data_IF_406619325003
#
_entry.id   IF_406619325003
#
_cell.length_a   1.000
_cell.length_b   1.000
_cell.length_c   1.000
_cell.angle_alpha   90.00
_cell.angle_beta   90.00
_cell.angle_gamma   90.00
#
_symmetry.space_group_name_H-M   'P 1'
#
loop_
_entity.id
_entity.type
_entity.pdbx_description
1 polymer ?
#
# COMPACT_ATOMS: atom_id res chain seq x y z
N UNK A 1 2.04 -1.77 -52.27
CA UNK A 1 2.78 -1.93 -51.29
C UNK A 1 1.98 -2.00 -49.87
N UNK A 2 1.71 -2.95 -49.42
CA UNK A 2 0.60 -3.39 -47.97
C UNK A 2 1.83 -2.65 -47.27
N UNK A 3 1.40 -1.42 -46.51
CA UNK A 3 1.89 -0.79 -45.08
C UNK A 3 2.15 -1.80 -44.40
N UNK A 4 2.96 -2.54 -43.60
CA UNK A 4 2.98 -3.48 -42.73
C UNK A 4 3.19 -2.21 -41.26
N UNK A 5 1.39 -2.40 -40.76
CA UNK A 5 1.52 -1.73 -39.51
C UNK A 5 2.81 -1.91 -38.58
N UNK A 6 2.91 -1.53 -37.61
CA UNK A 6 4.35 -1.60 -37.11
C UNK A 6 3.33 -2.03 -35.94
N UNK A 7 3.87 -3.26 -35.24
CA UNK A 7 3.02 -3.41 -34.38
C UNK A 7 3.99 -3.05 -33.01
N UNK A 8 3.32 -1.99 -32.48
CA UNK A 8 3.26 -1.40 -31.19
C UNK A 8 3.83 -2.80 -30.73
N UNK A 9 4.89 -2.40 -29.19
CA UNK A 9 4.78 -3.90 -28.43
C UNK A 9 3.94 -3.94 -27.50
N UNK A 10 3.06 -5.00 -27.65
CA UNK A 10 1.77 -4.98 -26.62
C UNK A 10 2.05 -4.89 -25.33
N UNK A 11 1.69 -3.73 -24.98
CA UNK A 11 1.82 -3.03 -23.72
C UNK A 11 1.33 -3.92 -22.48
N UNK A 12 2.13 -4.95 -21.53
CA UNK A 12 1.91 -5.97 -20.68
C UNK A 12 0.19 -5.48 -19.88
N UNK A 13 -0.68 -6.22 -19.96
CA UNK A 13 -1.91 -6.07 -19.04
C UNK A 13 -1.51 -6.48 -18.03
N UNK A 14 -0.97 -5.54 -16.69
CA UNK A 14 -0.98 -6.57 -15.32
C UNK A 14 -2.45 -7.00 -14.41
N UNK A 15 -3.86 -6.64 -15.04
CA UNK A 15 -4.87 -6.78 -14.69
C UNK A 15 -5.21 -8.52 -15.07
N UNK A 16 -4.53 -8.98 -15.82
CA UNK A 16 -5.09 -10.46 -16.92
C UNK A 16 -3.79 -10.80 -17.07
N UNK A 17 -4.28 -12.43 -15.80
CA UNK A 17 -3.16 -13.36 -15.47
C UNK A 17 -3.73 -14.48 -14.90
N UNK A 18 -2.84 -15.12 -14.06
CA UNK A 18 -3.45 -16.40 -12.87
C UNK A 18 -2.44 -16.23 -11.79
N UNK A 19 -3.30 -17.04 -11.05
CA UNK A 19 -1.77 -17.31 -9.47
C UNK A 19 -1.33 -18.52 -10.12
N UNK A 20 0.19 -18.37 -9.78
CA UNK A 20 0.89 -19.54 -9.77
C UNK A 20 1.83 -19.50 -8.69
N UNK A 21 1.56 -21.00 -8.02
CA UNK A 21 2.36 -21.48 -6.80
C UNK A 21 3.77 -21.07 -7.52
N UNK A 22 4.75 -20.50 -6.18
CA UNK A 22 6.32 -20.54 -6.45
C UNK A 22 7.11 -20.73 -4.95
N UNK A 23 7.78 -22.13 -5.11
CA UNK A 23 8.51 -21.81 -3.80
C UNK A 23 9.72 -20.63 -3.21
N UNK A 24 9.64 -20.42 -4.47
CA UNK A 24 10.94 -18.36 -3.77
C UNK A 24 9.87 -17.62 -2.91
N UNK A 25 8.55 -17.76 -3.20
CA UNK A 25 7.68 -16.72 -1.93
C UNK A 25 7.58 -17.39 -0.31
N UNK A 26 7.41 -16.38 0.72
CA UNK A 26 7.16 -14.59 0.42
C UNK A 26 8.55 -13.77 0.29
N UNK A 27 8.23 -12.70 -0.25
CA UNK A 27 8.92 -11.43 -0.79
C UNK A 27 9.90 -11.32 0.37
N UNK A 28 8.63 -11.27 1.97
CA UNK A 28 9.37 -10.55 3.40
C UNK A 28 9.26 -11.93 3.86
N UNK A 29 9.70 -12.16 5.29
CA UNK A 29 9.73 -12.97 6.71
C UNK A 29 8.55 -12.41 7.43
N UNK A 30 7.74 -13.50 7.71
CA UNK A 30 6.65 -12.96 8.68
C UNK A 30 6.85 -12.49 10.13
N UNK A 31 8.18 -12.36 10.60
CA UNK A 31 8.92 -11.43 11.58
C UNK A 31 8.73 -10.13 11.67
N UNK A 32 8.52 -9.29 10.25
CA UNK A 32 8.77 -8.06 10.32
C UNK A 32 8.59 -7.03 11.32
N UNK A 33 8.74 -6.26 11.81
CA UNK A 33 8.36 -5.84 12.96
C UNK A 33 7.20 -4.51 12.61
N UNK A 34 7.15 -4.43 11.58
CA UNK A 34 6.64 -3.13 11.08
C UNK A 34 4.69 -3.80 11.00
N UNK A 35 4.83 -5.25 10.89
CA UNK A 35 3.37 -5.67 10.89
C UNK A 35 2.42 -5.63 12.11
N UNK A 36 1.37 -4.88 12.40
CA UNK A 36 0.43 -4.64 12.64
C UNK A 36 0.20 -6.81 13.68
N UNK A 37 -0.52 -6.42 14.77
CA UNK A 37 -0.99 -7.61 15.18
C UNK A 37 -2.03 -8.58 14.44
N UNK A 38 -3.22 -7.31 13.96
CA UNK A 38 -4.17 -7.66 12.49
C UNK A 38 -4.02 -8.82 12.01
N UNK A 39 -2.48 -8.55 10.98
CA UNK A 39 -1.86 -8.89 9.75
C UNK A 39 -0.74 -10.08 10.33
N UNK A 40 -0.54 -10.62 11.68
CA UNK A 40 0.01 -11.41 11.85
C UNK A 40 0.17 -13.05 12.11
N UNK A 41 -0.61 -13.17 10.72
CA UNK A 41 -1.56 -14.38 10.50
C UNK A 41 -0.79 -15.81 11.55
N UNK A 42 0.15 -15.97 11.04
CA UNK A 42 1.50 -17.12 11.77
C UNK A 42 1.46 -17.04 12.82
N UNK A 43 1.96 -15.49 14.06
CA UNK A 43 1.72 -15.32 15.27
C UNK A 43 0.75 -15.41 15.88
N UNK A 44 -0.83 -15.62 15.10
CA UNK A 44 -1.91 -15.35 15.84
C UNK A 44 -2.33 -16.99 15.51
N UNK A 45 -1.30 -17.87 15.16
CA UNK A 45 -2.16 -19.01 15.34
C UNK A 45 -2.00 -19.53 13.78
N UNK A 46 -2.42 -19.42 12.46
CA UNK A 46 -2.82 -19.93 11.49
C UNK A 46 -1.26 -21.02 11.18
N UNK A 47 -2.26 -22.49 11.33
CA UNK A 47 -1.05 -23.16 11.40
C UNK A 47 -0.76 -23.33 9.44
N UNK A 48 -1.38 -23.14 8.91
CA UNK A 48 -0.86 -23.57 6.91
C UNK A 48 -0.23 -21.98 6.86
N UNK A 49 0.76 -22.54 5.92
CA UNK A 49 1.56 -21.37 5.28
C UNK A 49 1.89 -21.23 3.92
N UNK A 50 1.40 -21.92 2.96
CA UNK A 50 1.01 -22.20 1.47
C UNK A 50 0.51 -21.21 0.96
N UNK A 51 -0.50 -20.62 1.51
CA UNK A 51 -1.38 -18.78 1.03
C UNK A 51 -0.17 -18.31 0.43
N UNK A 52 0.96 -18.27 1.40
CA UNK A 52 2.18 -17.22 1.18
C UNK A 52 2.87 -17.84 0.11
N UNK A 53 2.65 -18.76 -0.56
CA UNK A 53 3.52 -19.33 -1.82
C UNK A 53 2.57 -18.81 -3.48
N UNK A 54 2.22 -18.23 -3.75
CA UNK A 54 1.48 -17.78 -4.50
C UNK A 54 2.00 -16.83 -5.01
N UNK A 55 2.11 -16.38 -6.40
CA UNK A 55 2.25 -14.85 -6.98
C UNK A 55 1.40 -14.93 -8.65
N UNK A 56 0.90 -13.48 -8.75
CA UNK A 56 0.70 -13.55 -9.83
C UNK A 56 1.44 -13.50 -11.46
N UNK A 57 0.99 -13.99 -11.97
CA UNK A 57 1.70 -13.76 -13.44
C UNK A 57 0.78 -13.32 -14.50
N UNK A 58 1.22 -12.47 -14.60
CA UNK A 58 0.16 -12.14 -16.21
C UNK A 58 -0.13 -12.41 -17.70
N UNK A 59 -0.84 -12.96 -18.23
CA UNK A 59 -0.40 -13.75 -19.64
C UNK A 59 0.75 -13.11 -20.48
N UNK A 60 0.99 -12.05 -21.00
CA UNK A 60 1.33 -11.85 -21.85
C UNK A 60 2.80 -11.33 -21.73
N UNK A 61 3.09 -11.04 -20.32
CA UNK A 61 4.63 -10.91 -19.68
C UNK A 61 4.94 -11.78 -18.39
N UNK A 62 5.89 -11.34 -17.66
CA UNK A 62 6.44 -11.40 -16.28
C UNK A 62 6.92 -10.20 -15.60
N UNK A 63 6.41 -10.09 -14.26
CA UNK A 63 6.77 -8.83 -13.46
C UNK A 63 8.15 -10.05 -12.77
N UNK A 64 8.58 -8.52 -12.75
CA UNK A 64 10.45 -8.72 -12.45
C UNK A 64 10.43 -9.22 -10.63
N UNK A 65 11.07 -9.89 -9.93
CA UNK A 65 11.27 -10.29 -8.87
C UNK A 65 11.91 -8.95 -8.27
N UNK A 66 10.85 -8.24 -6.95
CA UNK A 66 11.37 -7.81 -6.72
C UNK A 66 12.46 -7.45 -5.77
N UNK A 67 12.93 -6.08 -5.80
CA UNK A 67 14.33 -5.90 -5.27
C UNK A 67 13.91 -4.56 -4.45
N UNK A 68 14.52 -4.60 -3.29
CA UNK A 68 14.00 -3.62 -2.16
C UNK A 68 15.34 -2.81 -2.50
N UNK A 69 16.52 -2.69 -2.91
CA UNK A 69 17.72 -1.96 -2.94
C UNK A 69 17.29 -1.01 -3.93
N UNK A 70 16.98 -1.26 -5.10
CA UNK A 70 16.30 -0.92 -6.67
C UNK A 70 15.40 -0.38 -6.52
N UNK A 71 14.48 -0.53 -5.48
CA UNK A 71 13.07 0.47 -5.59
C UNK A 71 13.54 1.37 -4.73
N UNK A 72 14.30 1.79 -3.77
CA UNK A 72 14.65 2.07 -2.71
C UNK A 72 15.51 3.80 -3.12
N UNK A 73 16.59 3.12 -4.45
CA UNK A 73 17.30 4.13 -5.24
C UNK A 73 16.30 5.18 -6.30
N UNK A 74 15.35 4.36 -7.05
CA UNK A 74 14.39 5.45 -7.41
C UNK A 74 13.62 5.70 -6.71
N UNK A 75 13.36 5.91 -5.29
CA UNK A 75 12.89 6.75 -4.52
C UNK A 75 13.33 7.53 -3.67
N UNK A 76 14.67 7.88 -4.06
CA UNK A 76 15.74 8.76 -3.24
C UNK A 76 14.94 9.73 -3.24
N UNK A 77 15.51 10.80 -2.27
CA UNK A 77 14.62 12.25 -2.23
C UNK A 77 12.89 11.94 -2.32
N UNK A 78 12.04 11.27 -2.83
CA UNK A 78 10.71 11.40 -2.87
C UNK A 78 9.74 10.64 -1.75
N UNK A 79 8.63 11.26 -2.03
CA UNK A 79 7.58 10.67 -0.74
C UNK A 79 6.40 9.79 -1.12
N UNK A 80 6.44 8.35 -0.63
CA UNK A 80 5.30 7.85 -1.36
C UNK A 80 3.88 7.75 -0.14
N UNK A 81 2.80 8.43 -0.70
CA UNK A 81 2.36 8.40 0.26
C UNK A 81 1.26 7.34 -0.30
N UNK A 82 0.14 6.37 0.79
CA UNK A 82 -0.47 5.26 0.73
C UNK A 82 -1.91 6.01 1.25
N UNK A 83 -3.07 6.49 0.68
CA UNK A 83 -3.94 7.30 0.74
C UNK A 83 -5.51 6.39 0.91
N UNK A 84 -6.19 6.02 2.12
CA UNK A 84 -7.20 5.11 1.97
C UNK A 84 -7.77 4.61 3.49
N UNK A 85 -8.44 3.38 3.49
CA UNK A 85 -8.97 2.42 4.01
C UNK A 85 -8.06 1.57 4.94
N UNK A 86 -8.48 0.42 5.99
CA UNK A 86 -7.70 -0.34 6.28
C UNK A 86 -6.80 -1.57 5.45
N UNK A 87 -7.36 -1.14 4.17
CA UNK A 87 -6.98 -2.08 3.48
C UNK A 87 -5.52 -1.42 2.66
N UNK A 88 -5.79 0.13 2.24
CA UNK A 88 -4.57 1.01 1.82
C UNK A 88 -3.62 0.88 3.26
N UNK A 89 -3.76 0.81 4.59
CA UNK A 89 -2.93 0.73 5.41
C UNK A 89 -2.39 -0.66 5.75
N UNK A 90 -2.87 -1.63 5.09
CA UNK A 90 -2.68 -3.03 5.02
C UNK A 90 -1.27 -3.12 3.95
N UNK A 91 -1.88 -2.54 2.83
CA UNK A 91 -0.86 -2.13 1.50
C UNK A 91 0.75 -1.74 1.78
N UNK A 92 0.03 -0.17 2.79
CA UNK A 92 1.15 0.36 3.60
C UNK A 92 2.65 -0.93 3.82
N UNK A 93 1.74 -1.43 5.33
CA UNK A 93 2.61 -2.29 6.40
C UNK A 93 3.44 -3.52 4.99
N UNK A 94 2.96 -3.79 4.32
CA UNK A 94 3.17 -4.94 3.05
C UNK A 94 4.57 -4.31 2.38
N UNK A 95 4.54 -3.04 1.81
CA UNK A 95 5.46 -2.44 1.06
C UNK A 95 6.44 -1.87 2.02
N UNK A 96 6.22 -1.43 3.23
CA UNK A 96 7.15 -1.15 4.21
C UNK A 96 8.65 -2.34 4.73
N UNK A 97 7.40 -3.60 4.76
CA UNK A 97 8.18 -5.02 5.07
C UNK A 97 8.94 -5.65 3.86
N UNK A 98 8.25 -5.33 2.38
CA UNK A 98 9.28 -5.50 1.37
C UNK A 98 10.53 -5.30 1.43
N UNK A 99 10.64 -3.35 1.81
CA UNK A 99 12.26 -2.95 1.94
C UNK A 99 12.71 -2.97 3.17
N UNK A 100 12.12 -2.71 4.39
CA UNK A 100 12.90 -2.52 6.10
C UNK A 100 14.26 -3.26 5.70
N UNK A 101 14.46 -5.16 5.19
CA UNK A 101 15.13 -5.76 5.93
C UNK A 101 16.59 -5.35 4.91
N UNK A 102 16.34 -4.35 4.04
CA UNK A 102 18.12 -3.95 3.57
C UNK A 102 18.32 -2.49 3.98
N UNK A 103 17.48 -2.12 5.31
CA UNK A 103 17.73 -0.67 5.66
C UNK A 103 18.37 -0.95 7.59
N UNK A 104 19.64 -0.57 7.84
CA UNK A 104 19.98 -0.99 8.40
C UNK A 104 18.92 -0.24 10.32
N UNK A 105 18.93 -1.13 11.22
CA UNK A 105 18.05 -0.90 12.41
C UNK A 105 18.05 0.82 12.67
N UNK A 106 19.35 1.54 13.06
CA UNK A 106 19.74 2.87 13.23
C UNK A 106 19.21 3.75 12.30
N UNK A 107 19.31 3.34 10.89
CA UNK A 107 18.57 4.22 9.77
C UNK A 107 16.86 3.87 9.13
N UNK A 108 16.26 3.43 10.03
CA UNK A 108 15.01 3.46 9.65
C UNK A 108 13.80 3.84 10.96
N UNK A 109 13.05 4.58 10.67
CA UNK A 109 11.88 5.16 12.07
C UNK A 109 10.96 4.79 11.37
N UNK A 110 9.77 5.08 12.00
CA UNK A 110 8.40 5.14 11.81
C UNK A 110 8.02 6.48 12.93
N UNK A 111 7.33 7.44 12.39
CA UNK A 111 6.48 8.74 12.72
C UNK A 111 5.25 8.98 12.41
N UNK A 112 4.21 9.23 13.90
CA UNK A 112 2.72 9.55 13.42
C UNK A 112 2.79 10.96 13.66
N UNK A 113 2.11 11.62 12.92
CA UNK A 113 1.35 12.92 12.66
C UNK A 113 -0.35 12.82 12.48
N UNK A 114 -1.17 13.19 13.57
CA UNK A 114 -2.44 12.78 13.31
C UNK A 114 -3.36 12.17 12.36
N UNK A 115 -3.63 11.95 11.32
CA UNK A 115 -4.33 10.48 10.61
C UNK A 115 -2.89 10.09 9.83
N UNK A 116 -1.73 10.37 9.56
CA UNK A 116 -0.73 9.84 8.93
C UNK A 116 0.20 9.27 9.98
N UNK A 117 1.32 8.55 9.03
CA UNK A 117 1.81 7.64 9.88
C UNK A 117 2.93 7.49 8.47
N UNK A 118 4.97 7.41 8.93
CA UNK A 118 5.51 7.19 7.67
C UNK A 118 6.79 6.20 8.46
N UNK A 119 6.69 5.57 7.31
CA UNK A 119 8.53 5.01 7.16
C UNK A 119 9.09 5.75 7.06
N UNK A 120 10.39 5.64 7.53
CA UNK A 120 11.46 6.89 7.09
C UNK A 120 12.74 5.62 6.59
N UNK A 121 13.04 5.98 5.75
CA UNK A 121 14.72 5.12 5.12
C UNK A 121 15.92 6.25 5.00
N UNK A 122 16.47 6.68 5.91
CA UNK A 122 16.92 7.65 5.93
C UNK A 122 18.34 8.02 5.10
N UNK A 123 18.97 6.68 4.73
CA UNK A 123 19.76 6.54 3.59
C UNK A 123 19.28 7.11 2.23
N UNK A 124 18.41 6.94 1.71
CA UNK A 124 17.15 6.71 0.51
C UNK A 124 16.59 8.31 0.89
N UNK A 125 16.73 8.67 1.83
CA UNK A 125 15.81 10.06 2.19
C UNK A 125 14.42 10.31 1.19
N UNK A 126 13.81 8.82 1.81
CA UNK A 126 12.81 8.58 1.42
C UNK A 126 11.44 7.91 2.32
N UNK A 127 10.80 8.16 2.82
CA UNK A 127 9.50 7.84 3.03
C UNK A 127 8.62 7.40 2.12
N UNK A 128 7.77 6.12 2.92
CA UNK A 128 6.53 5.56 2.44
C UNK A 128 5.63 5.54 3.72
N UNK A 129 4.55 6.20 3.34
CA UNK A 129 3.56 7.11 4.16
C UNK A 129 2.23 6.66 4.07
N UNK A 130 1.24 6.44 4.92
CA UNK A 130 0.15 5.98 4.84
C UNK A 130 -0.50 7.40 5.64
N UNK A 131 -1.93 7.89 5.08
CA UNK A 131 -2.97 8.73 5.53
C UNK A 131 -4.48 7.86 5.38
N UNK A 132 -4.96 8.16 6.66
CA UNK A 132 -6.10 7.98 7.21
C UNK A 132 -7.58 8.95 6.95
N UNK A 133 -7.67 8.20 5.16
CA UNK A 133 -8.97 8.80 4.66
C UNK A 133 -9.80 7.76 3.79
N UNK A 134 -10.94 6.92 4.85
CA UNK A 134 -11.08 5.68 4.42
C UNK A 134 -12.12 6.01 3.52
N UNK A 135 -12.75 7.28 3.37
CA UNK A 135 -13.71 7.70 2.05
C UNK A 135 -13.18 8.76 1.42
N UNK A 136 -11.69 8.87 1.32
CA UNK A 136 -10.94 9.90 0.60
C UNK A 136 -11.17 11.66 0.80
N UNK A 137 -12.45 11.81 0.82
CA UNK A 137 -13.50 13.24 1.61
C UNK A 137 -14.06 13.37 2.86
N UNK A 138 -14.51 14.32 3.56
CA UNK A 138 -14.58 15.04 4.53
C UNK A 138 -15.86 14.35 5.27
N UNK A 139 -15.74 13.51 6.22
CA UNK A 139 -16.59 13.11 7.39
C UNK A 139 -16.78 13.67 8.75
N UNK A 140 -17.56 15.14 8.54
CA UNK A 140 -17.99 15.72 9.94
C UNK A 140 -18.86 14.86 10.58
N UNK A 141 -18.88 15.77 12.07
CA UNK A 141 -19.47 15.55 13.41
C UNK A 141 -20.21 16.62 13.22
N UNK A 142 -21.65 16.58 13.00
CA UNK A 142 -22.36 17.63 12.98
C UNK A 142 -22.71 17.35 15.01
N UNK A 143 -23.69 18.54 14.86
CA UNK A 143 -24.77 18.74 16.33
C UNK A 143 -25.59 17.55 16.15
N UNK A 144 -25.50 16.83 17.81
CA UNK A 144 -26.03 15.45 17.97
C UNK A 144 -25.37 14.31 17.81
N UNK A 145 -24.32 14.42 17.75
CA UNK A 145 -22.95 13.14 16.85
C UNK A 145 -23.57 12.37 16.40
N UNK A 146 -24.12 12.58 14.81
CA UNK A 146 -24.40 12.50 13.64
C UNK A 146 -22.97 12.59 13.09
N UNK A 147 -22.65 11.57 11.99
CA UNK A 147 -21.53 11.71 11.26
C UNK A 147 -22.00 12.06 9.71
N UNK A 148 -21.77 13.14 9.19
CA UNK A 148 -22.20 13.31 7.62
C UNK A 148 -20.92 13.71 6.87
N UNK A 149 -21.26 12.78 5.68
CA UNK A 149 -20.02 12.53 4.28
C UNK A 149 -20.54 13.93 3.79
N UNK A 150 -19.64 14.64 3.44
CA UNK A 150 -19.29 15.53 2.04
C UNK A 150 -18.65 15.36 1.33
N UNK A 151 -19.66 14.99 0.19
CA UNK A 151 -18.68 14.47 -1.51
C UNK A 151 -17.90 15.54 -2.03
N UNK A 152 -18.42 16.89 -1.62
CA UNK A 152 -17.78 17.99 -2.36
C UNK A 152 -16.54 18.38 -1.43
N UNK A 153 -16.39 18.06 -0.56
CA UNK A 153 -15.27 18.33 0.56
C UNK A 153 -14.28 17.06 1.11
N UNK A 154 -12.44 18.23 0.16
CA UNK A 154 -11.79 17.11 0.49
C UNK A 154 -9.85 17.62 1.16
N UNK A 155 -10.62 19.01 0.98
CA UNK A 155 -9.03 19.95 1.58
C UNK A 155 -8.52 19.78 2.75
N UNK A 156 -9.42 19.71 3.61
CA UNK A 156 -8.94 19.12 5.42
C UNK A 156 -7.95 17.94 5.45
N UNK A 157 -8.46 16.72 4.15
CA UNK A 157 -7.85 15.72 4.14
C UNK A 157 -6.35 15.79 3.10
N UNK A 158 -6.76 16.84 2.21
CA UNK A 158 -5.83 16.66 0.86
C UNK A 158 -4.35 17.53 1.82
N UNK A 159 -4.72 18.37 2.31
CA UNK A 159 -3.53 18.85 2.97
C UNK A 159 -2.45 18.21 3.59
N UNK A 160 -2.77 16.68 3.99
CA UNK A 160 -1.66 15.84 4.28
C UNK A 160 -0.78 15.17 2.84
N UNK A 161 -1.37 15.29 1.74
CA UNK A 161 -1.00 14.58 1.13
C UNK A 161 -0.42 15.72 -0.56
N UNK A 162 -0.14 16.69 -0.06
CA UNK A 162 0.37 18.25 -1.08
C UNK A 162 1.40 17.68 -1.03
N UNK A 163 2.35 17.98 -2.18
CA UNK A 163 4.12 17.75 -2.68
C UNK A 163 4.15 16.33 -2.57
N UNK A 164 3.49 15.39 -2.17
CA UNK A 164 4.17 14.20 -2.05
C UNK A 164 4.16 13.89 -3.53
N UNK A 165 5.37 12.86 -4.23
CA UNK A 165 5.49 12.40 -5.52
C UNK A 165 4.80 11.20 -5.88
N UNK A 166 4.61 10.48 -5.07
CA UNK A 166 3.61 8.93 -5.25
C UNK A 166 2.46 8.80 -4.62
N UNK A 167 1.29 8.85 -4.85
CA UNK A 167 0.09 8.84 -4.56
C UNK A 167 -0.31 7.49 -4.68
N UNK A 168 -1.02 6.72 -3.78
CA UNK A 168 -1.94 5.79 -4.72
C UNK A 168 -2.90 5.57 -3.47
N UNK A 169 -4.44 5.81 -3.85
CA UNK A 169 -5.69 6.00 -3.90
C UNK A 169 -6.08 4.59 -3.28
N UNK A 170 -7.20 4.43 -2.38
CA UNK A 170 -8.15 3.53 -2.49
C UNK A 170 -9.07 3.75 -1.23
N UNK A 171 -10.91 3.58 -1.79
CA UNK A 171 -11.62 3.69 -0.96
C UNK A 171 -13.10 2.83 -1.34
N UNK A 172 -12.81 1.76 -0.63
CA UNK A 172 -14.12 0.85 -1.14
C UNK A 172 -14.76 0.45 0.05
N UNK A 173 -14.08 0.19 1.41
CA UNK A 173 -14.79 -1.00 2.14
C UNK A 173 -15.53 -0.38 3.11
N UNK A 174 -15.19 0.66 3.56
CA UNK A 174 -15.73 1.70 4.31
C UNK A 174 -17.02 2.23 3.55
N UNK A 175 -17.43 2.38 2.08
CA UNK A 175 -18.80 2.31 1.48
C UNK A 175 -19.86 1.55 1.95
N UNK A 176 -19.74 0.21 1.84
CA UNK A 176 -20.68 -0.33 2.16
C UNK A 176 -21.19 -0.54 3.84
N UNK A 177 -20.26 0.03 4.50
CA UNK A 177 -21.23 0.14 6.20
C UNK A 177 -22.30 0.71 6.34
N UNK A 178 -23.44 0.06 6.54
CA UNK A 178 -24.72 0.81 6.85
C UNK A 178 -24.67 0.46 8.25
N UNK A 179 -24.34 1.79 9.08
CA UNK A 179 -25.01 1.76 10.34
C UNK A 179 -25.57 0.86 11.49
N UNK A 180 -24.51 0.41 12.14
CA UNK A 180 -23.95 0.03 13.13
C UNK A 180 -22.60 -0.17 13.77
N UNK A 181 -22.27 1.29 14.52
CA UNK A 181 -20.87 1.67 14.79
C UNK A 181 -21.66 0.90 16.43
N UNK A 182 -20.71 0.08 16.87
CA UNK A 182 -20.49 0.11 18.20
C UNK A 182 -19.50 0.97 18.22
N UNK A 183 -19.20 2.08 19.75
CA UNK A 183 -18.81 2.54 20.09
C UNK A 183 -17.46 1.75 21.10
#
# INVERSE_FOLDING_TARGET
MVQSGKNLPKKCDFSSGKWVFDQSYPLYESTCPYLSTAVTCQKNGRPDSDYQKWRWKPNGCSIPRFNALKFLAKMRNKRIMLVGDSIMRNQWESLVCLVQGVIPTGRKRVTYNGPTMAFHAMDFETSIEFAWAPLLVELKKESGKKRILHLDSIEDNARYWRGVNFLVFDSAHWWTHTDKWSS
#
